data_IF_094855415234
#
_entry.id   IF_094855415234
#
_cell.length_a   1.000
_cell.length_b   1.000
_cell.length_c   1.000
_cell.angle_alpha   90.00
_cell.angle_beta   90.00
_cell.angle_gamma   90.00
#
_symmetry.space_group_name_H-M   'P 1'
#
loop_
_entity.id
_entity.type
_entity.pdbx_description
1 polymer ?
#
# COMPACT_ATOMS: atom_id res chain seq x y z
N UNK A 1 19.86 -20.03 10.79
CA UNK A 1 18.48 -20.09 11.62
C UNK A 1 17.97 -19.97 12.46
N UNK A 2 17.17 -19.39 12.99
CA UNK A 2 16.18 -19.41 14.27
C UNK A 2 15.18 -19.82 14.33
N UNK A 3 15.34 -21.12 14.26
CA UNK A 3 14.55 -21.81 14.27
C UNK A 3 13.18 -22.04 15.65
N UNK A 4 11.93 -21.81 15.29
CA UNK A 4 11.03 -22.62 16.41
C UNK A 4 10.98 -24.13 17.07
N UNK A 5 10.83 -23.81 18.19
CA UNK A 5 10.86 -25.23 18.98
C UNK A 5 10.16 -26.58 18.04
N UNK A 6 8.68 -26.10 17.69
CA UNK A 6 8.19 -26.66 16.44
C UNK A 6 9.16 -27.68 15.63
N UNK A 7 9.73 -26.42 14.67
CA UNK A 7 10.63 -26.49 13.72
C UNK A 7 11.79 -27.43 14.15
N UNK A 8 12.02 -26.88 14.77
CA UNK A 8 13.46 -28.32 15.84
C UNK A 8 12.27 -29.95 15.36
N UNK A 9 11.34 -29.48 16.30
CA UNK A 9 10.68 -30.47 16.39
C UNK A 9 10.25 -31.93 15.43
N UNK A 10 10.02 -31.30 13.99
CA UNK A 10 9.84 -31.67 12.69
C UNK A 10 10.82 -31.92 12.04
N UNK A 11 12.14 -31.75 12.94
CA UNK A 11 13.74 -32.22 12.62
C UNK A 11 13.81 -33.63 12.63
N UNK A 12 13.09 -34.01 13.90
CA UNK A 12 13.28 -35.65 14.73
C UNK A 12 12.57 -36.48 13.67
N UNK A 13 13.73 -37.88 13.91
CA UNK A 13 12.52 -38.97 13.49
C UNK A 13 11.39 -39.33 14.23
N UNK A 14 10.88 -39.77 13.71
CA UNK A 14 9.30 -40.05 14.19
C UNK A 14 9.58 -40.96 15.26
N UNK A 15 10.19 -41.68 15.69
CA UNK A 15 10.45 -42.82 16.88
C UNK A 15 10.51 -41.54 18.11
N UNK A 16 11.68 -40.66 17.72
CA UNK A 16 11.76 -39.66 19.09
C UNK A 16 10.70 -38.13 18.97
N UNK A 17 10.01 -37.74 17.85
CA UNK A 17 8.75 -37.09 17.71
C UNK A 17 7.82 -37.76 18.80
N UNK A 18 7.64 -39.40 18.41
CA UNK A 18 6.58 -39.58 19.45
C UNK A 18 7.17 -39.94 21.08
N UNK A 19 7.99 -40.31 21.06
CA UNK A 19 8.83 -40.59 22.47
C UNK A 19 8.54 -38.69 22.86
N UNK A 20 8.76 -37.78 22.56
CA UNK A 20 8.78 -36.05 22.99
C UNK A 20 7.49 -36.06 23.49
N UNK A 21 6.03 -36.91 22.42
CA UNK A 21 4.46 -36.67 22.35
C UNK A 21 4.33 -37.78 23.78
N UNK A 22 4.94 -38.51 24.21
CA UNK A 22 4.49 -39.86 25.34
C UNK A 22 4.96 -39.35 26.13
N UNK A 23 5.82 -38.17 26.45
CA UNK A 23 6.48 -37.58 27.34
C UNK A 23 5.98 -36.17 28.41
N UNK A 24 4.95 -36.08 27.54
CA UNK A 24 3.97 -34.98 28.04
C UNK A 24 2.68 -35.44 28.60
N UNK A 25 2.14 -35.02 29.61
CA UNK A 25 0.94 -35.27 30.05
C UNK A 25 -0.50 -35.53 28.98
N UNK A 26 -1.43 -35.51 29.06
CA UNK A 26 -2.32 -35.83 28.04
C UNK A 26 -2.46 -34.07 28.28
N UNK A 27 -3.46 -33.80 29.16
CA UNK A 27 -3.52 -32.34 29.31
C UNK A 27 -2.54 -31.30 28.75
N UNK A 28 -1.44 -31.66 28.56
CA UNK A 28 -0.38 -30.25 28.18
C UNK A 28 -0.11 -30.73 26.40
N UNK A 29 -0.09 -32.45 26.27
CA UNK A 29 -0.50 -32.61 24.65
C UNK A 29 -1.70 -31.91 24.32
N UNK A 30 -2.65 -32.10 24.58
CA UNK A 30 -4.13 -31.23 24.19
C UNK A 30 -4.07 -30.31 23.90
N UNK A 31 -3.14 -29.11 25.16
CA UNK A 31 -2.96 -27.88 24.64
C UNK A 31 -1.72 -27.34 24.11
N UNK A 32 -0.71 -28.35 23.71
CA UNK A 32 0.47 -27.88 23.25
C UNK A 32 -0.07 -27.12 21.75
N UNK A 33 -0.87 -27.51 21.01
CA UNK A 33 -1.92 -26.88 19.89
C UNK A 33 -2.01 -25.14 20.42
N UNK A 34 -2.27 -24.72 21.15
CA UNK A 34 -2.11 -23.22 21.75
C UNK A 34 -1.26 -22.72 22.08
N UNK A 35 0.01 -23.41 22.55
CA UNK A 35 0.92 -22.78 23.01
C UNK A 35 1.95 -22.01 22.18
N UNK A 36 2.18 -21.04 21.89
CA UNK A 36 2.48 -20.06 20.77
C UNK A 36 3.96 -20.22 21.21
N UNK A 37 4.49 -20.12 22.26
CA UNK A 37 5.97 -19.69 22.29
C UNK A 37 6.73 -21.46 21.84
N UNK A 38 6.22 -22.27 21.40
CA UNK A 38 6.55 -23.79 20.81
C UNK A 38 6.14 -23.43 19.31
N UNK A 39 5.01 -22.61 18.87
CA UNK A 39 4.84 -22.79 17.42
C UNK A 39 5.59 -21.96 17.19
N UNK A 40 6.05 -20.32 17.45
CA UNK A 40 6.32 -19.22 17.59
C UNK A 40 7.96 -19.24 17.36
N UNK A 41 8.52 -18.72 15.80
CA UNK A 41 9.94 -18.80 15.88
C UNK A 41 10.56 -17.26 16.75
N UNK A 42 11.55 -16.83 16.73
CA UNK A 42 12.40 -16.03 17.79
C UNK A 42 11.69 -14.92 17.74
N UNK A 43 11.44 -14.32 15.81
CA UNK A 43 11.41 -13.29 15.59
C UNK A 43 9.83 -12.88 15.95
N UNK A 44 8.73 -14.03 16.20
CA UNK A 44 7.49 -13.58 16.51
C UNK A 44 6.86 -13.36 17.84
N UNK A 45 8.36 -13.67 19.01
CA UNK A 45 7.97 -13.40 20.05
C UNK A 45 8.12 -12.08 20.52
N UNK A 46 7.47 -11.70 21.73
CA UNK A 46 7.40 -10.13 21.96
C UNK A 46 8.94 -10.05 22.40
N UNK A 47 9.46 -8.79 21.85
CA UNK A 47 10.62 -8.29 22.46
C UNK A 47 10.67 -8.12 23.85
N UNK A 48 12.24 -8.24 24.39
CA UNK A 48 12.00 -8.00 25.74
C UNK A 48 12.25 -6.09 25.94
N UNK A 49 13.20 -5.53 24.47
CA UNK A 49 13.67 -4.57 25.08
C UNK A 49 13.20 -3.43 24.03
N UNK A 50 13.13 -2.30 23.84
CA UNK A 50 12.82 -1.32 22.68
C UNK A 50 14.39 -1.04 21.87
N UNK A 51 14.25 -0.44 20.71
CA UNK A 51 15.29 0.46 20.02
C UNK A 51 15.98 1.28 20.89
N UNK A 52 15.69 1.66 22.33
CA UNK A 52 16.62 2.68 23.32
C UNK A 52 17.10 1.76 23.89
N UNK A 53 16.62 0.28 23.94
CA UNK A 53 17.48 -0.80 25.33
C UNK A 53 16.68 -1.04 26.45
N UNK A 54 15.53 0.26 26.49
CA UNK A 54 14.37 -0.04 27.38
C UNK A 54 13.11 -0.73 27.32
N UNK A 55 11.85 0.10 28.03
CA UNK A 55 10.57 -0.65 27.91
C UNK A 55 9.83 -0.15 26.23
N UNK A 56 9.20 -1.02 25.89
CA UNK A 56 8.61 -0.12 24.61
C UNK A 56 7.09 -0.15 24.57
N UNK A 57 6.56 0.43 24.41
CA UNK A 57 5.22 1.24 24.12
C UNK A 57 4.74 0.27 22.59
N UNK A 58 5.06 0.13 21.38
CA UNK A 58 5.11 -0.28 20.28
C UNK A 58 6.10 -1.14 20.00
N UNK A 59 5.28 -2.40 19.71
CA UNK A 59 6.06 -3.60 18.65
C UNK A 59 5.63 -3.25 17.13
N UNK A 60 6.56 -3.00 16.50
CA UNK A 60 6.45 -2.83 14.76
C UNK A 60 7.51 -4.21 14.12
N UNK A 61 6.41 -5.14 13.61
CA UNK A 61 6.96 -5.98 12.83
C UNK A 61 7.04 -5.85 11.33
N UNK A 62 7.96 -5.85 10.59
CA UNK A 62 8.66 -5.33 9.35
C UNK A 62 9.11 -6.86 8.27
N UNK A 63 7.91 -7.13 7.71
CA UNK A 63 7.99 -8.49 7.98
C UNK A 63 7.57 -8.66 6.13
N UNK A 64 8.15 -9.48 5.41
CA UNK A 64 7.82 -10.25 4.17
C UNK A 64 6.32 -10.83 3.86
N UNK A 65 5.60 -10.79 2.64
CA UNK A 65 4.28 -11.96 2.71
C UNK A 65 4.70 -13.44 3.35
N UNK A 66 3.39 -13.64 4.07
CA UNK A 66 3.43 -15.24 4.04
C UNK A 66 4.26 -15.40 5.37
N UNK A 67 5.11 -14.35 5.99
CA UNK A 67 5.34 -14.47 7.60
C UNK A 67 5.11 -14.93 8.48
N UNK A 68 4.03 -14.71 8.65
CA UNK A 68 2.85 -14.66 9.63
C UNK A 68 2.91 -13.40 10.35
N UNK A 69 2.65 -12.30 9.99
CA UNK A 69 2.66 -11.09 10.78
C UNK A 69 1.20 -11.41 11.35
N UNK A 70 -0.05 -12.02 10.57
CA UNK A 70 -1.32 -11.82 10.99
C UNK A 70 -1.56 -12.62 12.26
N UNK A 71 -0.65 -13.77 12.34
CA UNK A 71 -1.01 -15.10 13.14
C UNK A 71 -0.37 -13.91 14.27
N UNK A 72 0.55 -13.84 14.31
CA UNK A 72 1.70 -13.08 15.74
C UNK A 72 0.53 -12.16 15.96
N UNK A 73 -0.46 -11.21 15.23
CA UNK A 73 -0.55 -9.98 16.10
C UNK A 73 -1.92 -10.89 17.02
N UNK A 74 -2.47 -11.77 16.24
CA UNK A 74 -3.45 -12.55 16.70
C UNK A 74 -2.74 -13.24 18.25
N UNK A 75 -2.21 -13.71 18.05
CA UNK A 75 -1.26 -14.77 19.28
C UNK A 75 -0.56 -13.56 19.99
N UNK A 76 -0.50 -12.51 20.14
CA UNK A 76 0.02 -10.96 20.80
C UNK A 76 -1.45 -10.66 21.51
N UNK A 77 -2.17 -10.47 21.00
CA UNK A 77 -3.35 -10.22 21.47
C UNK A 77 -3.97 -10.83 22.34
N UNK A 78 -4.33 -12.34 21.72
CA UNK A 78 -4.35 -13.24 23.23
C UNK A 78 -3.50 -13.81 24.35
N UNK A 79 -2.49 -13.30 24.02
CA UNK A 79 -1.57 -13.09 25.07
C UNK A 79 -1.68 -12.12 26.43
N UNK A 80 -2.00 -11.01 25.59
CA UNK A 80 -2.92 -9.57 26.41
C UNK A 80 -3.61 -10.09 26.68
N UNK A 81 -4.92 -10.49 26.81
CA UNK A 81 -5.95 -10.57 27.09
C UNK A 81 -5.92 -11.83 28.10
N UNK A 82 -5.32 -12.88 28.08
CA UNK A 82 -5.46 -14.25 28.77
C UNK A 82 -4.63 -14.03 30.01
N UNK A 83 -5.26 -13.67 31.12
CA UNK A 83 -5.16 -13.95 32.57
C UNK A 83 -4.51 -15.52 32.98
N UNK A 84 -4.15 -15.38 34.25
CA UNK A 84 -3.11 -16.57 34.66
C UNK A 84 -3.87 -18.09 34.78
N UNK A 85 -6.04 -17.44 34.78
CA UNK A 85 -6.60 -18.42 34.28
C UNK A 85 -7.33 -18.22 33.48
N UNK A 86 -8.58 -19.13 32.72
CA UNK A 86 -9.47 -18.59 31.46
C UNK A 86 -10.08 -17.50 31.96
N UNK A 87 -10.66 -17.40 33.29
CA UNK A 87 -11.16 -16.10 33.89
C UNK A 87 -10.86 -14.99 33.95
N UNK A 88 -9.35 -15.14 34.42
CA UNK A 88 -8.92 -13.84 34.87
C UNK A 88 -8.46 -12.77 33.95
N UNK A 89 -8.54 -11.73 34.71
CA UNK A 89 -8.02 -10.86 33.69
C UNK A 89 -7.02 -10.44 33.34
N UNK A 90 -6.74 -10.21 31.91
CA UNK A 90 -4.88 -10.23 31.36
C UNK A 90 -4.61 -9.07 31.67
N UNK A 91 -3.67 -8.65 30.84
CA UNK A 91 -2.95 -7.28 30.94
C UNK A 91 -3.94 -6.22 30.24
N UNK A 92 -4.52 -6.58 29.42
CA UNK A 92 -5.17 -5.54 28.14
C UNK A 92 -6.60 -5.80 28.73
N UNK A 93 -7.87 -5.28 28.48
CA UNK A 93 -9.20 -5.66 28.69
C UNK A 93 -9.92 -4.88 27.54
N UNK A 94 -9.32 -3.73 26.79
CA UNK A 94 -9.84 -2.75 25.83
C UNK A 94 -8.67 -2.47 24.54
N UNK A 95 -9.33 -3.56 23.47
CA UNK A 95 -8.35 -3.25 22.56
C UNK A 95 -8.94 -3.04 21.09
N UNK A 96 -8.30 -2.63 20.66
CA UNK A 96 -8.34 -1.42 19.52
C UNK A 96 -7.93 -2.45 18.33
N UNK A 97 -8.92 -3.31 17.31
CA UNK A 97 -8.29 -3.61 16.09
C UNK A 97 -8.68 -2.90 14.98
N UNK A 98 -7.35 -2.15 14.13
CA UNK A 98 -7.59 -1.57 13.10
C UNK A 98 -6.88 -2.13 12.10
N UNK A 99 -7.42 -1.78 11.08
CA UNK A 99 -7.25 -2.26 9.40
C UNK A 99 -7.24 -1.29 8.15
N UNK A 100 -7.07 -1.13 7.21
CA UNK A 100 -7.69 -0.59 6.55
C UNK A 100 -8.93 -0.25 6.13
N UNK A 101 -9.72 -1.62 6.23
CA UNK A 101 -11.03 -1.42 5.86
C UNK A 101 -11.82 -2.30 6.77
N UNK A 102 -12.99 -1.63 7.40
CA UNK A 102 -13.79 -2.40 8.48
C UNK A 102 -13.71 -4.11 8.06
N UNK A 103 -13.61 -4.46 6.56
CA UNK A 103 -13.80 -5.67 6.22
C UNK A 103 -12.75 -6.54 6.68
N UNK A 104 -11.24 -5.66 5.91
CA UNK A 104 -10.32 -6.53 6.46
C UNK A 104 -9.98 -6.51 7.84
N UNK A 105 -10.51 -5.80 9.02
CA UNK A 105 -10.67 -6.01 10.01
C UNK A 105 -11.23 -7.53 10.74
N UNK A 106 -12.20 -7.44 9.97
CA UNK A 106 -13.15 -8.49 10.14
C UNK A 106 -13.03 -9.81 9.57
N UNK A 107 -12.68 -10.02 8.40
CA UNK A 107 -12.14 -10.99 7.36
C UNK A 107 -10.69 -11.33 7.69
N UNK A 108 -9.97 -10.77 8.29
CA UNK A 108 -8.75 -10.84 8.37
C UNK A 108 -8.14 -11.11 9.96
N UNK A 109 -8.00 -10.35 10.18
CA UNK A 109 -7.89 -10.13 11.95
C UNK A 109 -8.66 -10.89 13.02
N UNK A 110 -9.83 -10.99 12.91
CA UNK A 110 -11.21 -11.82 13.56
C UNK A 110 -11.84 -13.24 13.06
N UNK A 111 -11.76 -12.94 11.88
CA UNK A 111 -12.46 -14.18 11.31
C UNK A 111 -11.67 -15.12 10.55
N UNK A 112 -10.37 -14.61 10.34
CA UNK A 112 -9.69 -15.23 9.41
C UNK A 112 -8.88 -16.91 10.01
N UNK A 113 -7.97 -17.41 9.30
CA UNK A 113 -7.33 -18.54 9.25
C UNK A 113 -6.30 -18.51 10.43
N UNK A 114 -5.58 -17.37 10.23
CA UNK A 114 -4.74 -17.05 11.15
C UNK A 114 -5.27 -15.80 12.55
N UNK A 115 -6.35 -15.84 12.16
CA UNK A 115 -7.08 -14.49 12.85
C UNK A 115 -7.54 -14.75 14.63
N UNK A 116 -8.02 -14.17 15.44
CA UNK A 116 -8.43 -14.14 16.63
C UNK A 116 -9.27 -15.46 17.32
N UNK A 117 -9.99 -15.60 15.93
CA UNK A 117 -10.64 -16.63 16.52
C UNK A 117 -10.37 -18.12 16.06
N UNK A 118 -9.57 -18.17 15.39
CA UNK A 118 -8.53 -19.51 14.66
C UNK A 118 -7.52 -19.56 16.02
N UNK A 119 -6.71 -18.47 16.30
CA UNK A 119 -6.07 -18.77 17.71
C UNK A 119 -6.03 -19.19 19.06
N UNK A 120 -7.92 -19.22 19.35
CA UNK A 120 -8.18 -19.30 21.00
C UNK A 120 -8.70 -20.77 20.97
N UNK A 121 -8.25 -21.58 21.77
CA UNK A 121 -9.02 -22.77 22.79
C UNK A 121 -10.84 -22.54 22.59
N UNK A 122 -10.86 -23.67 22.73
CA UNK A 122 -12.56 -23.91 22.61
C UNK A 122 -13.25 -23.26 23.80
N UNK A 123 -12.03 -23.23 25.23
CA UNK A 123 -12.91 -22.97 26.17
C UNK A 123 -12.86 -21.57 26.86
N UNK A 124 -12.42 -20.78 25.76
CA UNK A 124 -11.39 -19.44 25.95
C UNK A 124 -11.64 -18.88 24.75
N UNK A 125 -12.51 -19.01 23.63
CA UNK A 125 -12.55 -18.75 22.35
C UNK A 125 -13.78 -17.54 22.73
N UNK A 126 -13.54 -16.10 21.77
CA UNK A 126 -13.83 -14.79 21.93
C UNK A 126 -15.11 -15.24 21.01
N UNK A 127 -16.32 -14.26 21.41
CA UNK A 127 -17.83 -14.24 20.43
C UNK A 127 -17.10 -12.96 19.48
N UNK A 128 -17.38 -12.85 18.35
CA UNK A 128 -17.55 -11.52 17.32
C UNK A 128 -19.47 -11.79 17.35
N UNK A 129 -19.48 -10.49 18.05
CA UNK A 129 -20.78 -9.61 17.62
C UNK A 129 -20.91 -8.74 16.59
N UNK A 130 -21.15 -9.21 15.43
CA UNK A 130 -20.97 -8.26 13.90
C UNK A 130 -22.23 -7.01 14.15
N UNK A 131 -23.10 -6.88 14.79
CA UNK A 131 -23.64 -5.98 14.77
C UNK A 131 -22.97 -4.40 15.67
N UNK A 132 -22.76 -5.04 16.81
CA UNK A 132 -21.55 -4.01 17.33
C UNK A 132 -20.04 -4.02 16.50
N UNK A 133 -19.50 -4.65 16.14
CA UNK A 133 -18.01 -4.91 15.41
C UNK A 133 -17.33 -4.96 17.16
N UNK A 134 -17.48 -6.00 17.63
CA UNK A 134 -16.49 -6.14 18.48
C UNK A 134 -16.47 -7.68 18.69
N UNK A 135 -15.31 -8.19 19.42
CA UNK A 135 -14.56 -9.32 19.66
C UNK A 135 -15.35 -9.51 21.40
N UNK A 136 -15.55 -9.91 21.96
CA UNK A 136 -15.59 -10.36 23.23
C UNK A 136 -15.16 -11.68 24.00
N UNK A 137 -14.29 -11.66 25.02
CA UNK A 137 -14.01 -12.88 25.44
C UNK A 137 -14.51 -12.89 26.95
N UNK A 138 -14.69 -14.26 27.30
CA UNK A 138 -15.51 -15.03 28.30
C UNK A 138 -14.40 -14.60 29.83
N UNK A 139 -13.63 -13.68 29.99
CA UNK A 139 -13.73 -12.70 30.92
C UNK A 139 -13.73 -11.71 30.62
N UNK A 140 -14.37 -11.28 29.89
CA UNK A 140 -14.82 -9.46 30.14
C UNK A 140 -13.57 -9.00 29.32
N UNK A 141 -12.39 -9.15 28.86
CA UNK A 141 -11.98 -8.18 27.75
C UNK A 141 -13.02 -8.36 26.48
N UNK A 142 -12.33 -6.99 25.85
CA UNK A 142 -13.25 -6.23 24.14
C UNK A 142 -11.83 -5.79 23.51
N UNK A 143 -12.71 -6.43 22.10
CA UNK A 143 -11.94 -5.71 21.28
C UNK A 143 -12.83 -5.29 20.14
N UNK A 144 -12.42 -3.99 19.96
CA UNK A 144 -13.33 -3.12 18.99
C UNK A 144 -12.65 -3.03 17.66
N UNK A 145 -13.43 -3.07 16.38
CA UNK A 145 -12.63 -2.78 15.02
C UNK A 145 -13.25 -1.70 14.13
N UNK A 146 -11.82 -0.56 14.12
CA UNK A 146 -11.92 0.39 13.01
C UNK A 146 -11.31 0.12 11.84
N UNK A 147 -11.65 1.33 11.00
CA UNK A 147 -10.73 1.09 10.06
C UNK A 147 -10.65 2.16 9.62
N UNK A 148 -9.31 2.41 9.05
CA UNK A 148 -7.74 3.51 8.93
C UNK A 148 -8.86 4.46 7.74
N UNK A 149 -9.71 3.92 6.50
CA UNK A 149 -10.35 5.14 5.91
C UNK A 149 -11.03 5.97 6.52
N UNK A 150 -11.40 5.76 8.22
CA UNK A 150 -12.46 6.53 8.61
C UNK A 150 -11.38 7.01 9.87
N UNK A 151 -10.59 7.44 10.31
CA UNK A 151 -9.86 7.92 11.59
C UNK A 151 -10.42 8.58 12.57
N UNK A 152 -11.88 9.33 12.57
CA UNK A 152 -12.32 9.81 13.53
C UNK A 152 -13.13 8.86 14.55
N UNK A 153 -12.93 7.57 13.97
CA UNK A 153 -14.05 6.67 14.65
C UNK A 153 -13.15 6.60 15.82
N UNK A 154 -12.15 6.78 16.11
CA UNK A 154 -11.00 6.37 17.09
C UNK A 154 -10.87 7.56 18.12
N UNK A 155 -11.91 8.63 17.51
CA UNK A 155 -11.53 10.08 18.92
C UNK A 155 -12.73 9.71 19.41
N UNK A 156 -12.32 9.74 21.04
CA UNK A 156 -13.12 9.05 21.73
C UNK A 156 -12.76 8.13 22.78
N UNK A 157 -13.21 6.95 21.55
CA UNK A 157 -12.66 5.27 22.54
C UNK A 157 -11.67 5.62 23.34
N UNK A 158 -11.41 4.56 24.40
CA UNK A 158 -10.17 4.41 24.95
C UNK A 158 -9.82 3.43 25.39
N UNK A 159 -8.37 3.23 25.22
CA UNK A 159 -7.98 1.33 24.73
C UNK A 159 -6.23 1.26 25.99
N UNK A 160 -6.01 -0.23 26.52
CA UNK A 160 -5.52 -0.32 26.92
C UNK A 160 -4.50 -1.42 26.04
N UNK A 161 -5.00 -1.95 24.96
CA UNK A 161 -4.13 -2.75 24.01
C UNK A 161 -4.13 -2.39 22.21
N UNK A 162 -3.63 -2.70 21.41
CA UNK A 162 -4.16 -1.93 20.25
C UNK A 162 -3.19 -2.62 18.79
N UNK A 163 -3.74 -3.39 17.94
CA UNK A 163 -3.32 -4.19 16.93
C UNK A 163 -3.62 -3.42 15.28
N UNK A 164 -2.76 -2.94 14.94
CA UNK A 164 -2.64 -2.30 13.85
C UNK A 164 -2.05 -3.18 12.65
N UNK A 165 -2.97 -3.40 12.06
CA UNK A 165 -2.50 -4.72 10.89
C UNK A 165 -2.46 -4.30 9.07
N UNK A 166 -1.21 -4.36 8.45
CA UNK A 166 -0.70 -3.63 7.57
C UNK A 166 -1.01 -2.61 7.24
N UNK A 167 -0.40 -1.71 7.82
CA UNK A 167 -0.15 -0.67 8.37
C UNK A 167 0.29 0.41 6.95
N UNK A 168 1.26 -0.14 6.44
CA UNK A 168 1.75 0.88 5.71
C UNK A 168 0.58 0.86 3.97
N UNK A 169 -0.57 0.19 4.39
CA UNK A 169 -1.44 0.21 3.04
C UNK A 169 -2.31 1.44 3.71
N UNK A 170 -2.34 1.87 4.72
CA UNK A 170 -3.31 2.66 5.10
C UNK A 170 -3.42 4.02 4.06
N UNK A 171 -4.45 4.73 3.90
CA UNK A 171 -4.69 5.51 3.34
C UNK A 171 -4.56 7.11 4.15
N UNK A 172 -5.02 7.07 5.41
CA UNK A 172 -5.19 8.26 6.32
C UNK A 172 -4.18 7.57 6.92
N UNK A 173 -3.03 7.38 7.17
CA UNK A 173 -2.18 6.40 8.06
C UNK A 173 -1.85 7.47 9.60
N UNK A 174 -1.13 8.59 8.54
CA UNK A 174 -0.78 9.67 10.09
C UNK A 174 -1.85 9.72 10.69
N UNK A 175 -2.97 10.74 10.55
CA UNK A 175 -4.12 10.84 10.97
C UNK A 175 -5.12 9.67 11.63
N UNK A 176 -4.62 8.29 11.24
CA UNK A 176 -5.59 7.05 12.32
C UNK A 176 -4.05 7.02 13.31
N UNK A 177 -2.87 6.96 12.99
CA UNK A 177 -2.55 6.73 14.35
C UNK A 177 -2.56 7.49 15.27
N UNK A 178 -1.91 9.14 15.12
CA UNK A 178 -2.10 9.83 16.01
C UNK A 178 -3.81 9.96 16.70
N UNK A 179 -4.49 9.76 16.35
CA UNK A 179 -5.85 9.29 16.96
C UNK A 179 -6.31 8.34 18.26
N UNK A 180 -5.43 7.11 17.40
CA UNK A 180 -5.57 6.40 17.68
C UNK A 180 -4.00 6.52 19.38
N UNK A 181 -3.19 6.80 18.98
CA UNK A 181 -2.24 7.25 20.26
C UNK A 181 -3.13 7.59 21.44
N UNK A 182 -3.73 8.76 21.12
CA UNK A 182 -4.35 9.82 21.70
C UNK A 182 -5.53 9.25 22.60
N UNK A 183 -6.36 7.86 22.52
CA UNK A 183 -6.87 6.91 22.81
C UNK A 183 -6.41 6.03 23.97
N UNK A 184 -4.63 5.65 23.40
CA UNK A 184 -3.77 4.76 24.43
C UNK A 184 -3.70 5.31 25.63
N UNK A 185 -4.73 5.22 26.53
CA UNK A 185 -4.41 6.16 28.05
C UNK A 185 -4.88 4.92 29.18
N UNK A 186 -5.54 3.88 29.00
CA UNK A 186 -6.04 3.18 29.97
C UNK A 186 -5.26 2.26 30.10
N UNK A 187 -4.82 1.52 31.22
CA UNK A 187 -4.18 0.70 32.00
C UNK A 187 -3.07 1.70 32.82
N UNK A 188 -1.72 0.24 33.16
CA UNK A 188 -0.73 1.15 33.30
C UNK A 188 0.50 1.08 32.50
N UNK A 189 0.24 0.40 31.50
CA UNK A 189 1.22 0.12 30.27
C UNK A 189 0.64 -0.57 29.09
N UNK A 190 -0.42 0.83 28.49
CA UNK A 190 -0.49 0.90 27.15
C UNK A 190 -0.10 0.23 25.95
N UNK A 191 -0.05 -1.03 25.13
CA UNK A 191 0.85 -1.45 24.05
C UNK A 191 -0.15 -1.53 22.66
N UNK A 192 0.70 -1.04 21.77
CA UNK A 192 0.10 -1.24 19.89
C UNK A 192 1.44 -1.87 19.66
N UNK A 193 0.98 -3.58 18.75
CA UNK A 193 1.55 -4.30 18.16
C UNK A 193 1.02 -3.35 16.73
N UNK A 194 2.21 -3.49 15.59
CA UNK A 194 2.08 -2.76 14.55
C UNK A 194 1.98 -3.83 13.33
N UNK A 195 1.56 -4.43 12.39
CA UNK A 195 2.36 -5.68 11.43
C UNK A 195 1.84 -4.66 10.53
N UNK A 196 3.21 -5.19 9.19
CA UNK A 196 3.06 -4.36 8.20
C UNK A 196 4.17 -4.89 7.24
N UNK A 197 3.72 -5.14 5.98
CA UNK A 197 5.03 -4.91 4.97
C UNK A 197 6.03 -3.69 4.70
N UNK A 198 7.53 -3.82 4.73
CA UNK A 198 8.28 -2.54 4.62
C UNK A 198 7.82 -1.50 3.40
N UNK A 199 7.60 -0.33 3.65
CA UNK A 199 7.78 1.05 3.17
C UNK A 199 8.41 2.06 3.39
N UNK A 200 9.42 2.48 2.93
CA UNK A 200 9.81 3.39 3.67
C UNK A 200 8.79 4.85 3.28
N UNK A 201 8.14 4.66 4.39
CA UNK A 201 6.74 5.97 4.69
C UNK A 201 7.21 7.20 5.90
N UNK A 202 7.28 7.84 6.12
CA UNK A 202 7.55 8.71 6.81
C UNK A 202 7.15 8.26 8.31
N UNK A 203 5.93 8.03 8.70
CA UNK A 203 6.05 7.74 9.67
C UNK A 203 6.51 6.39 9.91
N UNK A 204 6.93 5.14 9.14
CA UNK A 204 7.55 3.82 9.34
C UNK A 204 8.97 4.52 9.85
N UNK A 205 9.37 5.36 9.27
CA UNK A 205 10.99 5.96 9.26
C UNK A 205 11.09 6.47 10.83
N UNK A 206 9.75 7.32 11.39
CA UNK A 206 9.81 8.04 12.36
C UNK A 206 9.53 6.80 13.43
N UNK A 207 8.87 6.10 12.92
CA UNK A 207 8.92 4.88 14.34
C UNK A 207 10.29 3.86 14.26
N UNK A 208 10.99 3.68 13.42
CA UNK A 208 11.87 3.24 13.30
C UNK A 208 12.96 3.80 14.13
N UNK A 209 13.10 4.66 14.35
CA UNK A 209 14.29 5.61 15.13
C UNK A 209 13.73 5.86 16.42
N UNK A 210 12.17 5.50 16.42
CA UNK A 210 11.79 5.90 18.09
C UNK A 210 12.14 5.07 19.23
N UNK A 211 13.06 5.20 20.40
CA UNK A 211 13.48 4.11 21.52
C UNK A 211 12.88 3.86 22.21
N UNK A 212 10.97 4.32 22.31
CA UNK A 212 10.14 3.31 22.46
C UNK A 212 9.79 2.32 21.83
N UNK A 213 9.88 2.27 19.99
CA UNK A 213 9.52 0.88 19.29
C UNK A 213 10.03 0.01 19.43
N UNK A 214 9.97 -1.49 19.76
CA UNK A 214 10.69 -2.47 19.50
C UNK A 214 10.48 -3.21 18.02
N UNK A 215 11.45 -3.15 17.15
CA UNK A 215 11.22 -3.57 15.80
C UNK A 215 11.54 -4.95 15.56
N UNK A 216 11.13 -5.79 14.78
CA UNK A 216 11.43 -7.21 14.55
C UNK A 216 10.98 -7.16 12.83
N UNK A 217 12.32 -7.33 12.40
CA UNK A 217 12.40 -7.62 10.90
C UNK A 217 12.22 -9.43 10.64
N UNK A 218 11.94 -9.60 9.46
CA UNK A 218 11.29 -11.17 9.09
C UNK A 218 11.02 -11.60 7.35
N UNK A 219 11.73 -12.50 6.73
CA UNK A 219 11.82 -12.66 5.58
C UNK A 219 10.47 -13.75 5.35
N UNK A 220 9.99 -13.68 4.12
CA UNK A 220 9.02 -14.50 3.33
C UNK A 220 9.84 -16.03 3.68
N UNK A 221 10.67 -16.46 3.64
CA UNK A 221 11.30 -18.07 3.38
C UNK A 221 11.98 -18.28 5.29
N UNK A 222 11.43 -17.45 5.93
CA UNK A 222 11.34 -17.61 7.53
C UNK A 222 10.48 -19.08 7.27
N UNK A 223 8.86 -18.62 7.02
CA UNK A 223 7.89 -19.27 7.58
C UNK A 223 8.34 -20.39 6.03
N UNK A 224 9.15 -20.77 5.31
CA UNK A 224 8.86 -21.67 4.22
C UNK A 224 7.92 -22.69 4.44
N UNK A 225 8.49 -23.47 5.40
CA UNK A 225 7.95 -24.50 5.72
C UNK A 225 6.21 -25.02 5.86
N UNK A 226 5.63 -23.65 5.94
CA UNK A 226 4.05 -23.62 6.40
C UNK A 226 3.61 -23.18 5.24
N UNK A 227 4.32 -22.91 3.80
CA UNK A 227 3.86 -22.27 2.40
C UNK A 227 4.03 -23.85 1.56
N UNK A 228 3.66 -23.33 0.31
CA UNK A 228 3.46 -24.49 -0.79
C UNK A 228 4.41 -24.36 -1.43
N UNK A 229 5.49 -25.64 -1.86
CA UNK A 229 6.80 -25.43 -2.41
C UNK A 229 6.73 -24.51 -3.71
N UNK A 230 5.55 -25.02 -4.65
CA UNK A 230 5.01 -24.62 -5.75
C UNK A 230 5.19 -22.81 -5.52
N UNK A 231 4.53 -22.37 -4.71
CA UNK A 231 4.03 -20.94 -4.25
C UNK A 231 5.66 -20.14 -3.79
N UNK A 232 6.69 -21.10 -3.39
CA UNK A 232 7.87 -20.24 -3.15
C UNK A 232 8.74 -20.12 -4.18
N UNK A 233 8.63 -21.20 -5.06
CA UNK A 233 9.52 -21.46 -6.05
C UNK A 233 9.11 -20.75 -7.07
N UNK A 234 7.41 -19.96 -7.50
CA UNK A 234 7.02 -19.26 -8.22
C UNK A 234 7.62 -17.79 -7.93
N UNK A 235 7.63 -16.91 -6.52
CA UNK A 235 8.24 -16.11 -5.98
C UNK A 235 9.46 -15.85 -6.25
N UNK A 236 10.08 -16.67 -5.66
CA UNK A 236 11.94 -17.02 -6.17
C UNK A 236 11.79 -16.58 -7.33
N UNK A 237 11.23 -17.48 -8.25
CA UNK A 237 11.90 -17.03 -9.93
C UNK A 237 11.44 -16.05 -10.30
N UNK A 238 10.24 -15.01 -10.09
CA UNK A 238 9.60 -14.00 -10.34
C UNK A 238 10.55 -12.73 -9.67
N UNK A 239 10.55 -13.06 -8.25
CA UNK A 239 10.98 -11.74 -7.39
C UNK A 239 12.42 -11.93 -6.82
N UNK A 240 13.14 -13.01 -7.10
CA UNK A 240 14.21 -13.35 -6.66
C UNK A 240 15.68 -12.22 -7.14
N UNK A 241 16.22 -11.49 -6.49
CA UNK A 241 17.09 -10.46 -6.74
C UNK A 241 16.66 -8.76 -7.17
N UNK A 242 15.18 -9.08 -7.28
CA UNK A 242 14.36 -7.76 -8.02
C UNK A 242 14.35 -6.91 -6.23
N UNK A 243 14.09 -5.65 -6.44
CA UNK A 243 13.80 -4.27 -5.45
C UNK A 243 12.74 -4.83 -5.08
N UNK A 244 11.29 -4.78 -5.70
CA UNK A 244 9.96 -5.57 -4.77
C UNK A 244 10.17 -7.12 -4.40
N UNK A 245 11.12 -8.09 -4.98
CA UNK A 245 11.54 -9.26 -3.64
C UNK A 245 12.02 -8.73 -2.91
N UNK A 246 13.30 -7.81 -2.42
CA UNK A 246 13.62 -7.64 -1.39
C UNK A 246 12.72 -6.84 -0.16
N UNK A 247 11.92 -6.14 -0.42
CA UNK A 247 11.24 -5.56 -0.27
C UNK A 247 9.93 -6.07 0.27
N UNK A 248 9.22 -6.87 -0.45
CA UNK A 248 8.07 -8.17 0.03
C UNK A 248 8.17 -9.36 0.48
N UNK A 249 9.62 -9.39 0.20
CA UNK A 249 9.72 -11.18 0.51
C UNK A 249 10.73 -10.74 1.48
N UNK A 250 12.23 -10.18 1.86
CA UNK A 250 12.87 -10.23 2.44
C UNK A 250 12.48 -9.17 3.92
N UNK A 251 11.61 -8.13 3.58
CA UNK A 251 11.10 -7.59 4.72
C UNK A 251 12.00 -6.12 4.47
N UNK A 252 12.88 -6.03 3.55
CA UNK A 252 13.92 -4.54 3.76
C UNK A 252 13.16 -3.58 3.34
N UNK A 253 13.36 -2.45 4.18
CA UNK A 253 13.17 -0.87 3.53
C UNK A 253 14.05 -0.52 2.65
N UNK A 254 13.91 -0.12 1.47
CA UNK A 254 14.65 0.21 0.23
C UNK A 254 15.30 1.72 0.30
N UNK A 255 15.87 2.26 0.29
CA UNK A 255 16.39 3.80 -0.26
C UNK A 255 16.13 4.07 -1.45
N UNK A 256 16.32 5.08 -1.61
CA UNK A 256 16.47 5.83 -3.43
C UNK A 256 17.49 5.41 -3.65
N UNK A 257 17.20 5.55 -4.73
CA UNK A 257 18.31 5.55 -5.45
C UNK A 257 19.14 6.49 -6.23
N UNK A 258 20.62 6.99 -5.77
CA UNK A 258 21.38 7.94 -6.27
C UNK A 258 21.11 8.93 -7.59
N UNK A 259 20.76 9.40 -7.84
CA UNK A 259 20.77 9.81 -9.22
C UNK A 259 19.21 9.78 -9.82
N UNK A 260 17.99 9.13 -9.19
CA UNK A 260 16.81 9.18 -9.60
C UNK A 260 16.28 10.47 -9.79
N UNK A 261 15.12 10.92 -10.36
CA UNK A 261 14.38 12.02 -11.12
C UNK A 261 13.60 12.33 -9.55
N UNK A 262 12.76 11.21 -8.66
CA UNK A 262 12.27 11.60 -7.80
C UNK A 262 12.85 10.84 -6.54
N UNK A 263 12.41 11.59 -5.47
CA UNK A 263 13.07 10.66 -4.17
C UNK A 263 11.63 10.18 -3.51
N UNK A 264 11.44 9.71 -2.36
CA UNK A 264 10.50 8.63 -1.56
C UNK A 264 9.96 10.37 -0.77
N UNK A 265 10.84 11.48 0.06
CA UNK A 265 10.51 12.07 0.78
C UNK A 265 10.60 13.68 -0.25
N UNK A 266 10.37 14.02 -1.37
CA UNK A 266 9.65 14.72 -2.33
C UNK A 266 8.28 14.18 -2.66
N UNK A 267 7.99 12.68 -2.77
CA UNK A 267 6.69 12.21 -3.09
C UNK A 267 5.78 12.36 -2.16
N UNK A 268 6.34 12.42 -0.61
CA UNK A 268 5.51 12.08 0.91
C UNK A 268 5.24 13.61 0.53
N UNK A 269 6.52 14.57 0.32
CA UNK A 269 6.08 16.13 0.90
C UNK A 269 5.08 16.69 -0.09
N UNK A 270 4.44 15.99 -1.24
CA UNK A 270 3.58 16.22 -2.08
C UNK A 270 2.56 15.50 -1.93
N UNK A 271 1.95 14.68 -1.04
CA UNK A 271 1.00 13.79 -0.49
C UNK A 271 0.03 14.33 -0.61
N UNK A 272 -1.63 14.50 -0.66
CA UNK A 272 -2.74 15.22 0.13
C UNK A 272 -3.60 13.68 -0.13
N UNK A 273 -4.49 14.05 1.16
CA UNK A 273 -5.81 13.32 1.51
C UNK A 273 -7.04 13.39 0.47
N UNK A 274 -7.12 14.39 -0.05
CA UNK A 274 -8.58 14.47 -1.15
C UNK A 274 -7.73 15.49 -2.47
N UNK A 275 -8.59 16.05 -3.60
CA UNK A 275 -8.34 16.35 -4.80
C UNK A 275 -9.51 17.36 -4.24
N UNK A 276 -9.05 18.98 -4.76
CA UNK A 276 -9.91 19.53 -5.04
C UNK A 276 -11.39 19.32 -5.61
N UNK A 277 -12.44 20.15 -5.07
CA UNK A 277 -13.69 19.86 -5.47
C UNK A 277 -14.14 20.11 -7.36
N UNK A 278 -13.25 21.27 -7.10
CA UNK A 278 -13.27 22.35 -8.33
C UNK A 278 -11.88 21.93 -9.60
N UNK A 279 -11.78 20.55 -10.10
CA UNK A 279 -11.03 20.50 -11.22
C UNK A 279 -11.28 20.82 -12.25
N UNK A 280 -10.36 22.11 -12.79
CA UNK A 280 -10.46 22.78 -14.15
C UNK A 280 -10.40 21.84 -15.32
N UNK A 281 -9.43 20.72 -15.31
CA UNK A 281 -9.17 19.63 -16.53
C UNK A 281 -8.69 18.34 -15.43
N UNK A 282 -9.37 17.11 -16.40
CA UNK A 282 -8.75 15.58 -15.98
C UNK A 282 -8.50 15.00 -17.27
N UNK A 283 -7.10 14.17 -17.13
CA UNK A 283 -6.95 13.96 -18.20
C UNK A 283 -6.77 12.39 -17.96
N UNK A 284 -7.22 11.27 -18.29
CA UNK A 284 -6.52 10.04 -18.56
C UNK A 284 -5.00 9.59 -19.50
N UNK A 285 -3.99 9.50 -18.85
CA UNK A 285 -2.94 9.66 -19.82
C UNK A 285 -2.68 8.28 -20.04
N UNK A 286 -1.89 7.63 -21.36
CA UNK A 286 -2.02 5.82 -21.36
C UNK A 286 -0.77 5.28 -22.27
N UNK A 287 0.24 4.77 -21.96
CA UNK A 287 1.66 3.75 -22.20
C UNK A 287 1.14 2.99 -23.02
N UNK A 288 0.69 2.45 -24.03
CA UNK A 288 0.66 1.06 -24.19
C UNK A 288 1.82 0.32 -24.16
N UNK A 289 1.57 -0.80 -24.04
CA UNK A 289 2.13 -2.02 -24.14
C UNK A 289 2.69 -2.66 -25.79
N UNK A 290 3.79 -2.60 -25.71
CA UNK A 290 4.51 -2.62 -27.33
C UNK A 290 3.88 -4.20 -27.54
N UNK A 291 3.61 -4.85 -26.87
CA UNK A 291 3.92 -6.62 -26.93
C UNK A 291 3.01 -6.85 -26.65
N UNK A 292 1.85 -7.88 -27.02
CA UNK A 292 1.10 -8.93 -26.72
C UNK A 292 1.06 -10.28 -25.84
N UNK A 293 2.89 -10.84 -25.87
CA UNK A 293 3.13 -11.95 -25.51
C UNK A 293 2.65 -12.62 -23.80
N UNK A 294 3.00 -13.41 -23.38
CA UNK A 294 2.90 -13.57 -22.65
C UNK A 294 4.27 -13.33 -21.19
N UNK A 295 4.15 -12.69 -20.61
CA UNK A 295 5.73 -11.87 -20.46
C UNK A 295 5.70 -9.77 -20.83
N UNK A 296 4.87 -9.80 -21.48
CA UNK A 296 4.72 -7.96 -21.71
C UNK A 296 4.56 -7.11 -20.52
N UNK A 297 4.84 -5.72 -21.18
CA UNK A 297 5.19 -5.03 -20.19
C UNK A 297 3.64 -4.53 -19.84
N UNK A 298 3.56 -3.93 -18.33
CA UNK A 298 2.32 -3.64 -17.55
C UNK A 298 2.12 -2.29 -19.45
N UNK A 299 0.71 -1.82 -19.44
CA UNK A 299 0.32 -0.89 -20.15
C UNK A 299 0.18 0.21 -18.97
N UNK A 300 0.85 0.83 -18.95
CA UNK A 300 0.61 2.59 -18.12
C UNK A 300 -0.71 3.30 -18.18
N UNK A 301 -1.37 3.59 -16.86
CA UNK A 301 -2.52 4.44 -17.34
C UNK A 301 -2.55 5.26 -16.01
N UNK A 302 -2.75 6.45 -15.77
CA UNK A 302 -2.51 7.46 -15.31
C UNK A 302 -3.48 8.58 -15.35
N UNK A 303 -4.28 8.66 -14.11
CA UNK A 303 -5.28 9.80 -14.27
C UNK A 303 -4.64 11.14 -13.41
N UNK A 304 -4.33 12.37 -14.35
CA UNK A 304 -4.20 13.60 -13.35
C UNK A 304 -5.08 14.85 -13.57
N UNK A 305 -5.19 15.25 -12.74
CA UNK A 305 -6.25 16.57 -12.76
C UNK A 305 -5.38 17.82 -12.46
N UNK A 306 -6.11 19.15 -12.94
CA UNK A 306 -5.18 20.34 -12.66
C UNK A 306 -6.70 21.55 -11.94
N UNK A 307 -5.91 21.63 -10.45
CA UNK A 307 -6.95 22.87 -9.85
C UNK A 307 -5.94 24.45 -10.22
N UNK A 308 -6.40 25.29 -9.55
CA UNK A 308 -5.94 26.37 -9.34
C UNK A 308 -5.77 26.84 -7.66
N UNK A 309 -4.63 26.86 -7.10
CA UNK A 309 -4.70 27.21 -5.75
C UNK A 309 -5.37 29.04 -5.43
N UNK A 310 -5.28 28.82 -4.26
CA UNK A 310 -6.02 30.51 -3.91
C UNK A 310 -5.36 31.42 -4.42
N UNK A 311 -3.48 31.59 -4.85
CA UNK A 311 -3.11 32.67 -5.48
C UNK A 311 -3.05 32.40 -6.71
N UNK A 312 -4.16 31.09 -7.75
CA UNK A 312 -4.18 31.34 -9.20
C UNK A 312 -2.95 30.67 -9.08
N UNK A 313 -2.37 29.94 -8.76
CA UNK A 313 -1.06 29.01 -9.64
C UNK A 313 -1.59 27.82 -9.83
N UNK A 314 -1.16 27.11 -11.18
CA UNK A 314 -2.25 25.81 -11.15
C UNK A 314 -1.13 24.60 -10.40
N UNK A 315 -1.91 23.62 -10.13
CA UNK A 315 -1.30 22.82 -9.38
C UNK A 315 -1.96 21.33 -9.81
N UNK A 316 -1.19 20.62 -10.19
CA UNK A 316 -1.26 18.83 -11.05
C UNK A 316 -1.63 18.24 -9.73
N UNK A 317 -3.27 16.87 -9.80
CA UNK A 317 -3.12 15.95 -8.77
C UNK A 317 -3.12 14.44 -9.60
N UNK A 318 -2.53 13.90 -9.21
CA UNK A 318 -2.47 12.62 -9.66
C UNK A 318 -3.40 11.90 -8.60
N UNK A 319 -4.45 11.49 -9.62
CA UNK A 319 -5.63 10.87 -9.29
C UNK A 319 -5.89 9.29 -8.57
N UNK A 320 -5.46 8.80 -9.87
CA UNK A 320 -5.95 7.77 -9.62
C UNK A 320 -4.23 6.80 -10.95
N UNK A 321 -3.90 5.67 -10.24
CA UNK A 321 -3.24 4.53 -11.18
C UNK A 321 -4.28 3.59 -11.41
N UNK A 322 -3.98 3.69 -12.85
CA UNK A 322 -5.36 2.55 -13.21
C UNK A 322 -4.81 1.43 -14.61
N UNK A 323 -3.08 1.48 -14.15
CA UNK A 323 -1.95 0.51 -15.26
C UNK A 323 -2.75 -0.62 -14.70
N UNK A 324 -2.49 -1.59 -15.78
CA UNK A 324 -2.67 -2.97 -15.93
C UNK A 324 -1.73 -3.36 -17.37
N UNK A 325 -2.12 -5.25 -16.81
CA UNK A 325 -1.68 -6.15 -17.13
C UNK A 325 -2.58 -7.07 -17.92
N UNK A 326 -2.28 -6.76 -19.43
CA UNK A 326 -3.80 -7.04 -20.12
C UNK A 326 -3.53 -6.64 -21.88
N UNK A 327 -4.05 -7.77 -22.41
CA UNK A 327 -4.88 -7.57 -23.93
C UNK A 327 -5.01 -5.83 -24.33
N UNK A 328 -4.95 -5.59 -25.52
CA UNK A 328 -4.96 -4.30 -25.74
C UNK A 328 -7.01 -3.52 -25.60
N UNK A 329 -7.60 -5.02 -25.59
CA UNK A 329 -9.09 -4.38 -25.46
C UNK A 329 -9.38 -4.48 -23.89
N UNK A 330 -8.46 -4.69 -22.99
CA UNK A 330 -8.94 -4.80 -21.11
C UNK A 330 -8.10 -3.04 -21.02
N UNK A 331 -6.99 -3.40 -21.44
CA UNK A 331 -6.34 -1.67 -21.13
C UNK A 331 -6.83 -0.60 -21.82
N UNK A 332 -7.73 -0.85 -23.60
CA UNK A 332 -8.59 0.38 -23.47
C UNK A 332 -9.83 0.27 -22.85
N UNK A 333 -10.42 -0.74 -22.37
CA UNK A 333 -11.72 -1.01 -21.38
C UNK A 333 -11.80 -0.01 -19.77
N UNK A 334 -10.46 -0.26 -19.63
CA UNK A 334 -9.75 0.21 -18.35
C UNK A 334 -9.96 2.14 -18.51
N UNK A 335 -9.15 2.64 -19.41
CA UNK A 335 -8.98 3.45 -20.04
C UNK A 335 -10.09 4.74 -20.13
N UNK A 336 -10.99 3.73 -20.97
CA UNK A 336 -12.47 4.40 -20.93
C UNK A 336 -12.96 4.06 -19.87
N UNK A 337 -13.31 3.13 -19.09
CA UNK A 337 -13.86 3.24 -17.62
C UNK A 337 -13.30 4.55 -16.49
N UNK A 338 -12.00 4.57 -16.31
CA UNK A 338 -11.71 5.97 -15.91
C UNK A 338 -11.58 7.36 -16.17
N UNK A 339 -11.80 6.76 -17.87
CA UNK A 339 -12.29 8.55 -18.48
C UNK A 339 -13.94 9.14 -17.89
N UNK A 340 -14.61 7.51 -17.90
CA UNK A 340 -15.82 7.92 -17.21
C UNK A 340 -16.47 8.46 -15.62
N UNK A 341 -15.28 7.43 -15.28
CA UNK A 341 -15.44 7.76 -13.87
C UNK A 341 -14.75 9.07 -13.30
N UNK A 342 -13.88 10.05 -14.08
CA UNK A 342 -13.42 10.79 -13.40
C UNK A 342 -13.90 11.86 -14.42
N UNK A 343 -14.61 12.13 -15.04
CA UNK A 343 -15.82 13.03 -15.91
C UNK A 343 -14.34 13.46 -16.83
N UNK A 344 -13.23 12.80 -16.85
CA UNK A 344 -12.06 13.19 -17.68
C UNK A 344 -12.23 13.90 -19.37
N UNK A 345 -11.63 15.20 -19.54
CA UNK A 345 -11.38 15.90 -20.77
C UNK A 345 -11.44 15.18 -22.15
N UNK A 346 -10.41 14.10 -21.66
CA UNK A 346 -9.87 13.22 -22.71
C UNK A 346 -9.03 12.00 -22.19
N UNK A 347 -8.95 10.88 -23.15
CA UNK A 347 -7.77 9.95 -23.08
C UNK A 347 -6.41 10.63 -24.13
N UNK A 348 -4.87 10.86 -23.77
CA UNK A 348 -3.60 11.44 -24.00
C UNK A 348 -3.19 9.89 -24.01
N UNK A 349 -2.53 9.55 -25.35
CA UNK A 349 -1.80 8.23 -25.54
C UNK A 349 -0.50 7.95 -26.41
N UNK A 350 -0.01 7.41 -25.73
CA UNK A 350 1.40 7.55 -26.63
C UNK A 350 1.19 7.06 -27.85
N UNK A 351 2.01 7.55 -29.10
CA UNK A 351 2.02 6.99 -30.56
C UNK A 351 3.17 5.98 -30.85
N UNK A 352 3.12 4.84 -30.21
CA UNK A 352 4.23 4.06 -30.45
C UNK A 352 4.33 3.56 -31.85
N UNK A 353 5.00 2.66 -32.38
CA UNK A 353 5.02 1.83 -33.73
C UNK A 353 3.48 0.74 -33.82
N UNK A 354 2.34 1.63 -34.59
CA UNK A 354 1.41 0.94 -34.62
C UNK A 354 0.16 2.24 -33.56
N UNK A 355 0.40 3.96 -33.50
CA UNK A 355 -0.36 4.55 -33.41
C UNK A 355 -1.42 4.84 -33.76
N UNK A 356 -1.88 4.35 -35.03
CA UNK A 356 -3.61 4.01 -35.35
C UNK A 356 -4.24 3.07 -34.85
N UNK A 357 -3.48 1.74 -34.35
CA UNK A 357 -4.00 0.72 -33.82
C UNK A 357 -4.11 1.47 -32.32
N UNK A 358 -3.34 2.12 -31.59
CA UNK A 358 -4.16 2.71 -30.17
C UNK A 358 -5.22 3.52 -30.28
N UNK A 359 -5.28 4.51 -30.99
CA UNK A 359 -6.56 5.25 -31.32
C UNK A 359 -7.86 4.30 -31.77
N UNK A 360 -7.58 2.83 -32.89
CA UNK A 360 -9.06 2.00 -32.78
C UNK A 360 -8.88 1.72 -31.79
N UNK A 361 -8.50 1.03 -31.00
CA UNK A 361 -8.87 -0.11 -30.06
C UNK A 361 -9.17 0.64 -29.03
N UNK A 362 -8.86 2.15 -28.43
CA UNK A 362 -10.10 3.17 -27.75
C UNK A 362 -11.20 3.27 -28.59
N UNK A 363 -11.33 3.72 -29.60
CA UNK A 363 -12.44 4.00 -30.64
C UNK A 363 -13.28 2.25 -30.67
N UNK A 364 -13.34 1.74 -30.38
CA UNK A 364 -13.62 0.40 -30.69
C UNK A 364 -14.37 -0.05 -29.28
N UNK A 365 -13.79 0.64 -27.93
CA UNK A 365 -14.50 0.65 -26.47
C UNK A 365 -15.58 1.86 -26.82
N UNK A 366 -15.32 3.24 -27.06
CA UNK A 366 -16.20 3.91 -27.20
C UNK A 366 -15.57 5.20 -28.25
N UNK A 367 -16.62 5.23 -29.10
CA UNK A 367 -16.43 6.36 -30.42
C UNK A 367 -16.40 7.77 -29.60
N UNK A 368 -17.41 7.89 -28.69
CA UNK A 368 -17.51 9.46 -28.20
C UNK A 368 -16.44 10.10 -27.71
N UNK A 369 -15.46 8.94 -27.18
CA UNK A 369 -14.30 9.46 -26.45
C UNK A 369 -12.82 10.05 -27.07
N UNK A 370 -12.89 11.42 -26.94
CA UNK A 370 -11.69 12.42 -27.38
C UNK A 370 -10.43 11.70 -26.96
N UNK A 371 -9.90 11.53 -28.12
CA UNK A 371 -8.02 10.75 -27.76
C UNK A 371 -7.31 11.39 -28.74
N UNK A 372 -6.39 12.24 -27.93
CA UNK A 372 -5.19 12.91 -28.41
C UNK A 372 -3.95 11.50 -28.61
N UNK A 373 -2.96 11.82 -29.24
CA UNK A 373 -1.76 10.86 -29.85
C UNK A 373 -0.72 11.83 -29.81
N UNK A 374 0.04 11.43 -28.65
CA UNK A 374 1.47 12.42 -28.64
C UNK A 374 2.44 11.43 -29.04
N UNK A 375 3.42 11.73 -29.38
CA UNK A 375 4.66 11.28 -29.74
C UNK A 375 5.72 11.61 -29.10
N UNK A 376 6.63 10.92 -28.87
CA UNK A 376 7.88 11.03 -28.46
C UNK A 376 9.36 11.18 -29.54
N UNK A 377 9.18 12.70 -29.54
CA UNK A 377 10.19 13.26 -29.70
C UNK A 377 11.29 13.85 -29.31
N UNK A 378 12.04 13.35 -28.11
CA UNK A 378 12.62 13.03 -27.03
C UNK A 378 12.57 11.71 -26.10
N UNK A 379 14.21 11.26 -25.91
CA UNK A 379 14.28 10.33 -24.49
C UNK A 379 13.42 10.86 -23.46
N UNK A 380 12.92 9.32 -22.80
CA UNK A 380 12.57 9.52 -21.43
C UNK A 380 12.43 10.27 -20.12
N UNK A 381 13.69 10.51 -20.53
CA UNK A 381 14.57 11.08 -18.94
C UNK A 381 14.45 12.62 -19.36
N UNK A 382 14.60 13.36 -20.56
CA UNK A 382 14.29 14.41 -20.90
C UNK A 382 13.02 15.21 -21.13
N UNK A 383 12.37 14.08 -20.75
CA UNK A 383 10.36 14.27 -20.69
C UNK A 383 10.33 14.54 -19.38
N UNK A 384 11.19 13.82 -18.27
CA UNK A 384 10.36 13.51 -17.70
C UNK A 384 11.40 14.48 -16.53
N UNK A 385 12.45 15.00 -16.65
CA UNK A 385 13.12 16.26 -16.25
C UNK A 385 12.15 17.55 -16.09
N UNK A 386 11.38 18.20 -16.42
CA UNK A 386 10.55 18.92 -16.49
C UNK A 386 9.07 18.50 -15.31
N UNK A 387 8.99 17.63 -15.32
CA UNK A 387 7.93 17.00 -14.53
C UNK A 387 8.17 16.54 -13.10
N UNK A 388 9.47 16.43 -12.94
CA UNK A 388 10.61 16.19 -11.65
C UNK A 388 10.39 17.62 -11.32
N UNK A 389 11.04 18.33 -12.04
CA UNK A 389 11.23 19.83 -11.24
C UNK A 389 9.75 20.41 -10.73
N UNK A 390 8.55 19.97 -11.04
CA UNK A 390 6.90 20.43 -10.50
C UNK A 390 6.92 19.92 -9.25
N UNK A 391 7.65 18.23 -9.08
CA UNK A 391 7.18 17.57 -7.66
C UNK A 391 8.66 18.90 -6.77
N UNK A 392 9.99 19.29 -6.69
CA UNK A 392 10.33 19.98 -6.14
C UNK A 392 9.35 21.20 -5.90
N UNK A 393 9.11 21.44 -6.83
CA UNK A 393 8.17 23.34 -6.82
C UNK A 393 7.01 22.85 -5.68
N UNK A 394 6.39 21.72 -5.13
CA UNK A 394 5.41 21.48 -4.42
C UNK A 394 4.13 21.48 -5.84
N UNK A 395 4.25 21.31 -6.99
CA UNK A 395 3.02 21.85 -7.51
C UNK A 395 3.04 20.61 -8.45
N UNK A 396 2.92 20.01 -8.12
CA UNK A 396 1.81 18.30 -7.66
C UNK A 396 1.86 17.69 -7.12
N UNK A 397 0.41 17.15 -6.58
CA UNK A 397 -0.02 16.56 -5.73
C UNK A 397 -0.36 14.43 -6.00
N UNK A 398 0.23 14.18 -4.87
CA UNK A 398 -0.48 12.58 -4.43
C UNK A 398 -2.32 12.46 -4.01
N UNK A 399 -3.03 12.19 -4.50
CA UNK A 399 -4.44 11.75 -3.80
C UNK A 399 -3.86 10.62 -3.69
N UNK A 400 -3.65 10.25 -2.38
CA UNK A 400 -3.10 9.09 -1.32
C UNK A 400 -2.05 8.14 -1.89
N UNK A 401 -1.57 7.41 -2.21
CA UNK A 401 -0.23 6.23 -2.51
C UNK A 401 -0.78 5.51 -3.41
N UNK A 402 0.44 5.43 -4.30
CA UNK A 402 0.07 4.86 -5.59
C UNK A 402 1.63 4.18 -5.26
N UNK A 403 1.76 2.90 -4.94
CA UNK A 403 2.51 2.49 -4.35
C UNK A 403 3.68 2.32 -5.75
N UNK A 404 3.04 1.20 -6.52
CA UNK A 404 3.60 0.62 -7.86
C UNK A 404 4.30 2.01 -8.79
N UNK A 405 3.12 3.00 -8.92
CA UNK A 405 4.20 3.78 -9.91
C UNK A 405 5.01 4.93 -8.91
N UNK A 406 5.04 5.35 -7.48
CA UNK A 406 5.96 5.78 -6.64
C UNK A 406 7.54 5.47 -6.73
N UNK A 407 7.02 3.95 -6.92
CA UNK A 407 7.83 2.85 -6.87
C UNK A 407 8.86 2.77 -8.33
N UNK A 408 7.97 3.35 -9.64
CA UNK A 408 8.80 3.35 -10.40
C UNK A 408 9.27 4.58 -10.47
N UNK A 409 8.26 5.99 -9.97
CA UNK A 409 9.49 7.00 -10.11
C UNK A 409 10.92 7.01 -9.21
N UNK A 410 10.63 6.37 -8.32
CA UNK A 410 11.93 6.37 -7.75
C UNK A 410 13.40 5.68 -7.89
N UNK A 411 12.67 5.03 -8.77
CA UNK A 411 13.85 4.16 -9.16
C UNK A 411 13.94 4.77 -11.11
N UNK A 412 13.73 5.43 -11.21
CA UNK A 412 13.58 6.36 -12.73
C UNK A 412 14.78 7.51 -12.58
N UNK A 413 16.00 6.97 -12.73
CA UNK A 413 17.35 7.27 -13.20
C UNK A 413 18.16 7.52 -14.96
N UNK A 414 19.11 8.81 -15.07
CA UNK A 414 19.51 9.01 -15.81
C UNK A 414 20.12 7.60 -16.56
N UNK A 415 21.15 6.67 -15.34
CA UNK A 415 22.12 5.74 -15.70
C UNK A 415 20.89 4.47 -15.37
N UNK A 416 19.66 4.08 -15.24
CA UNK A 416 18.72 3.11 -14.70
C UNK A 416 17.51 3.47 -15.32
N UNK A 417 16.92 3.51 -16.24
CA UNK A 417 15.44 3.72 -16.64
C UNK A 417 14.81 2.15 -17.37
N UNK A 418 15.28 1.29 -17.50
CA UNK A 418 15.13 0.10 -17.44
C UNK A 418 16.42 -0.98 -16.86
N UNK A 419 15.81 -1.42 -16.06
CA UNK A 419 16.60 -2.63 -15.50
C UNK A 419 15.84 -4.01 -15.47
N UNK A 420 16.41 -4.70 -15.19
CA UNK A 420 15.75 -6.48 -15.35
C UNK A 420 14.89 -6.37 -14.19
N UNK A 421 14.92 -5.73 -13.13
CA UNK A 421 14.34 -5.85 -11.87
C UNK A 421 12.81 -5.30 -12.26
N UNK A 422 12.82 -3.65 -13.24
CA UNK A 422 11.84 -3.05 -13.46
C UNK A 422 10.77 -3.02 -14.55
N UNK A 423 11.27 -3.69 -15.13
CA UNK A 423 10.68 -3.62 -16.80
C UNK A 423 10.82 -2.11 -17.19
N UNK A 424 9.77 -1.84 -18.24
CA UNK A 424 9.55 -0.43 -18.71
C UNK A 424 8.90 0.56 -17.74
N UNK A 425 9.45 1.69 -17.86
CA UNK A 425 8.64 2.00 -16.67
C UNK A 425 7.40 3.32 -16.86
N UNK A 426 6.34 2.25 -17.96
CA UNK A 426 5.21 2.51 -18.70
C UNK A 426 4.34 3.51 -17.01
N UNK A 427 4.30 3.13 -16.08
CA UNK A 427 3.26 4.05 -15.27
C UNK A 427 4.08 5.46 -14.84
N UNK A 428 5.77 5.73 -15.30
CA UNK A 428 5.86 7.10 -14.96
C UNK A 428 5.84 7.76 -16.49
N UNK A 429 6.08 6.66 -17.69
CA UNK A 429 6.30 7.34 -18.81
C UNK A 429 4.24 7.80 -19.19
N UNK A 430 3.63 6.81 -18.69
CA UNK A 430 1.96 7.86 -18.46
C UNK A 430 1.77 9.06 -17.88
N UNK A 431 2.25 9.08 -16.70
CA UNK A 431 2.17 9.93 -15.71
C UNK A 431 2.93 11.18 -16.49
N UNK A 432 3.73 10.98 -16.50
CA UNK A 432 5.09 12.06 -17.62
C UNK A 432 4.13 12.68 -18.70
N UNK A 433 3.31 11.93 -19.50
CA UNK A 433 2.12 12.57 -20.65
C UNK A 433 1.22 12.79 -20.12
N UNK A 434 0.60 12.80 -18.67
CA UNK A 434 -0.74 13.19 -18.42
C UNK A 434 -0.30 14.54 -17.90
N UNK A 435 0.98 14.58 -16.77
CA UNK A 435 1.21 16.19 -16.47
C UNK A 435 1.89 16.76 -17.55
N UNK A 436 2.15 16.74 -18.59
CA UNK A 436 2.91 17.29 -19.31
C UNK A 436 1.49 17.85 -20.31
N UNK A 437 0.77 17.22 -20.41
CA UNK A 437 -0.06 18.05 -21.42
C UNK A 437 -1.34 18.75 -20.25
N UNK A 438 -1.35 18.67 -19.21
CA UNK A 438 -1.91 20.00 -18.20
C UNK A 438 -1.17 20.72 -17.93
N UNK A 439 0.35 21.08 -18.10
CA UNK A 439 0.97 22.02 -17.86
C UNK A 439 1.50 22.48 -19.09
N UNK A 440 0.93 23.04 -20.43
CA UNK A 440 0.56 23.41 -21.63
C UNK A 440 1.61 24.18 -22.18
N UNK A 441 2.19 24.69 -20.96
CA UNK A 441 2.95 26.48 -21.09
C UNK A 441 3.99 26.16 -20.72
N UNK A 442 4.77 24.90 -19.76
CA UNK A 442 5.71 24.52 -19.13
C UNK A 442 6.94 24.16 -19.35
N UNK A 443 6.80 23.08 -20.45
CA UNK A 443 7.50 22.62 -21.51
C UNK A 443 7.51 23.04 -22.99
N UNK A 444 6.89 23.83 -23.02
CA UNK A 444 7.11 24.65 -24.84
C UNK A 444 7.93 26.09 -23.98
N UNK A 445 9.53 26.05 -24.78
CA UNK A 445 10.56 27.41 -24.59
C UNK A 445 9.50 28.27 -25.57
N UNK A 446 9.35 29.56 -25.14
CA UNK A 446 9.00 30.56 -24.82
C UNK A 446 9.50 31.18 -26.53
N UNK A 447 8.28 30.70 -27.56
CA UNK A 447 8.04 31.69 -28.32
C UNK A 447 6.87 32.73 -28.16
N UNK A 448 7.49 34.14 -28.11
CA UNK A 448 6.94 35.36 -27.93
C UNK A 448 5.62 35.30 -28.98
N UNK A 449 4.88 36.41 -28.23
CA UNK A 449 3.52 37.43 -28.71
C UNK A 449 2.48 36.59 -29.26
N UNK A 450 1.23 36.83 -28.19
CA UNK A 450 0.56 37.50 -28.71
C UNK A 450 -0.97 37.35 -27.86
N UNK A 451 -1.45 38.68 -27.19
CA UNK A 451 -2.88 38.95 -26.56
C UNK A 451 -3.51 38.20 -25.98
N UNK A 452 -4.13 38.12 -24.61
CA UNK A 452 -5.39 37.49 -24.03
C UNK A 452 -6.15 37.06 -24.62
N UNK A 453 -7.02 36.32 -24.77
CA UNK A 453 -8.34 36.12 -24.92
C UNK A 453 -9.34 35.43 -23.80
N UNK A 454 -10.18 35.97 -23.45
CA UNK A 454 -11.20 35.96 -22.48
C UNK A 454 -11.32 34.28 -21.92
N UNK A 455 -11.72 34.50 -20.41
CA UNK A 455 -12.13 34.23 -18.74
C UNK A 455 -12.91 32.94 -19.47
N UNK A 456 -12.85 31.90 -19.35
CA UNK A 456 -13.79 30.22 -19.98
C UNK A 456 -14.42 30.32 -18.24
N UNK A 457 -16.16 29.95 -18.07
CA UNK A 457 -16.25 29.87 -16.95
C UNK A 457 -16.20 28.41 -15.60
N UNK A 458 -15.46 29.04 -14.00
CA UNK A 458 -15.32 27.68 -13.62
C UNK A 458 -16.21 26.40 -13.50
N UNK A 459 -15.56 25.23 -13.91
CA UNK A 459 -17.22 24.41 -13.70
C UNK A 459 -16.65 23.78 -12.59
N UNK A 460 -17.60 24.36 -11.63
CA UNK A 460 -18.42 22.98 -10.48
C UNK A 460 -18.47 21.82 -10.74
N UNK A 461 -17.90 20.96 -9.98
CA UNK A 461 -18.30 19.31 -10.24
C UNK A 461 -19.25 18.91 -9.14
N UNK A 462 -20.71 18.67 -10.11
CA UNK A 462 -21.47 18.29 -9.92
C UNK A 462 -22.02 17.73 -10.79
N UNK A 463 -22.18 16.29 -10.42
CA UNK A 463 -22.35 15.20 -11.45
C UNK A 463 -23.85 15.78 -12.36
N UNK A 464 -23.67 16.17 -13.96
CA UNK A 464 -24.50 15.56 -14.69
C UNK A 464 -23.85 16.10 -15.89
N UNK A 465 -23.84 15.11 -16.93
CA UNK A 465 -23.88 15.07 -18.54
C UNK A 465 -23.43 16.96 -19.15
N UNK A 466 -22.99 17.07 -20.11
CA UNK A 466 -23.00 18.03 -21.35
C UNK A 466 -21.21 17.69 -21.78
N UNK A 467 -21.20 17.61 -23.13
CA UNK A 467 -20.26 17.09 -24.16
C UNK A 467 -20.35 18.33 -24.88
N UNK A 468 -19.13 19.13 -24.70
CA UNK A 468 -18.97 20.64 -25.56
C UNK A 468 -16.85 20.21 -26.42
N UNK A 469 -17.01 20.05 -27.53
CA UNK A 469 -15.94 19.89 -27.98
C UNK A 469 -15.02 20.63 -27.75
N UNK A 470 -13.69 20.32 -27.84
CA UNK A 470 -12.81 21.73 -27.70
C UNK A 470 -11.51 21.06 -28.46
N UNK A 471 -11.38 21.12 -29.73
CA UNK A 471 -10.02 20.93 -30.13
C UNK A 471 -8.75 21.86 -30.08
N UNK A 472 -7.89 21.34 -29.66
CA UNK A 472 -6.43 21.83 -29.42
C UNK A 472 -5.53 21.01 -30.14
N UNK A 473 -5.27 21.48 -31.85
CA UNK A 473 -4.33 20.56 -32.06
C UNK A 473 -2.57 21.00 -31.48
N UNK A 474 -2.20 19.81 -31.05
CA UNK A 474 -0.19 20.10 -30.88
C UNK A 474 0.17 19.85 -31.98
N UNK A 475 1.21 21.21 -32.15
CA UNK A 475 2.09 20.83 -33.21
C UNK A 475 3.38 20.32 -32.29
N UNK A 476 3.97 19.41 -32.78
CA UNK A 476 5.27 19.10 -32.82
C UNK A 476 6.40 20.07 -33.41
N UNK A 477 7.14 20.42 -32.87
CA UNK A 477 7.76 20.79 -33.07
C UNK A 477 9.72 20.45 -32.55
#
# INVERSE_FOLDING_TARGET
MNLSPAQRFAELSPEEQEEFLNSLSPDVRAQLKYHWPFWARPNQLQPEVGNGGGPWSTWLILAGRGFGKTRTGAETIRDWVCGKTPLAPGKCSRIALVAETGADARDVMVLGESGLLAVHPKDFRPTYISSKRVVEWPNGAQAWLYNAVEPDQLRGPQHDGAWCDEMAKWRYMQDTWDQLQFGMRLGSDPRTIVTTTPRPLPLIRKLLKDPMVAVTRGATRDNAQNMAASFIREIEDKYAGTRLGRQELEGEILDDIPGALWNRETLDACRVSEAPVDLERVIVAVDPATSSEEGSDETGIVVVGLARDKDGYARGYVLEDGSIKGSPEEWARRAVMLYRKWEADKIVAEKNQGGEMVSAVLKAQDRSVPVTLVHASRGKIVRAEPVSALYEQKRVHHVGIFDKLEDQMCLFSVDNFRTPAMGSPDRVDALVWGLTEIFDKITSRRRSTSTPTTDKPKRAYHGHAGLEHVETGWMAG
#
